data_IF_678409044159
#
_entry.id   IF_678409044159
#
_cell.length_a   1.000
_cell.length_b   1.000
_cell.length_c   1.000
_cell.angle_alpha   90.00
_cell.angle_beta   90.00
_cell.angle_gamma   90.00
#
_symmetry.space_group_name_H-M   'P 1'
#
loop_
_entity.id
_entity.type
_entity.pdbx_description
1 polymer ?
#
# COMPACT_ATOMS: atom_id res chain seq x y z
N UNK A 1 -10.06 -10.24 9.71
CA UNK A 1 -9.33 -9.65 8.86
C UNK A 1 -10.11 -8.47 7.80
N UNK A 2 -9.38 -7.33 7.81
CA UNK A 2 -10.13 -6.00 6.90
C UNK A 2 -10.29 -6.67 5.71
N UNK A 3 -11.20 -6.18 4.50
CA UNK A 3 -11.17 -6.31 3.67
C UNK A 3 -11.44 -5.01 2.50
N UNK A 4 -10.61 -4.81 2.66
CA UNK A 4 -10.05 -3.15 1.87
C UNK A 4 -10.55 -3.14 0.27
N UNK A 5 -10.64 -4.79 -0.30
CA UNK A 5 -11.03 -4.50 -1.72
C UNK A 5 -12.76 -4.05 -2.01
N UNK A 6 -13.19 -4.58 -0.54
CA UNK A 6 -14.69 -4.72 -0.75
C UNK A 6 -15.32 -3.28 -0.44
N UNK A 7 -14.60 -3.09 0.77
CA UNK A 7 -14.62 -0.88 1.25
C UNK A 7 -14.55 -0.60 -0.08
N UNK A 8 -13.19 -0.50 -0.52
CA UNK A 8 -13.38 0.49 -2.09
C UNK A 8 -13.79 0.49 -3.07
N UNK A 9 -14.26 -1.27 -3.74
CA UNK A 9 -15.18 -1.38 -4.27
C UNK A 9 -17.03 -0.70 -4.31
N UNK A 10 -17.10 -1.13 -3.70
CA UNK A 10 -18.43 -0.27 -2.65
C UNK A 10 -18.53 1.54 -2.74
N UNK A 11 -17.21 1.83 -2.74
CA UNK A 11 -16.69 3.03 -2.31
C UNK A 11 -17.42 3.54 -4.13
N UNK A 12 -16.30 3.12 -4.97
CA UNK A 12 -16.14 3.49 -6.04
C UNK A 12 -17.83 3.43 -7.14
N UNK A 13 -18.70 2.29 -6.51
CA UNK A 13 -20.12 2.53 -6.84
C UNK A 13 -21.12 3.21 -6.11
N UNK A 14 -20.06 4.38 -5.53
CA UNK A 14 -21.15 5.63 -4.76
C UNK A 14 -21.78 5.60 -3.69
N UNK A 15 -21.48 4.05 -3.24
CA UNK A 15 -22.68 3.36 -1.65
C UNK A 15 -21.76 4.82 -0.97
N UNK A 16 -22.88 4.64 0.36
CA UNK A 16 -22.78 5.52 1.46
C UNK A 16 -21.93 4.76 2.29
N UNK A 17 -21.15 5.56 2.91
CA UNK A 17 -20.25 4.87 4.22
C UNK A 17 -21.10 3.97 4.90
N UNK A 18 -22.27 4.82 5.49
CA UNK A 18 -23.12 3.64 6.34
C UNK A 18 -23.40 2.41 5.75
N UNK A 19 -23.88 2.11 4.57
CA UNK A 19 -23.59 1.12 4.07
C UNK A 19 -22.58 -0.10 3.85
N UNK A 20 -21.59 0.84 3.31
CA UNK A 20 -20.04 -0.07 3.20
C UNK A 20 -19.93 -0.50 4.90
N UNK A 21 -20.08 0.19 5.97
CA UNK A 21 -19.83 -0.89 7.27
C UNK A 21 -20.32 -1.44 7.46
N UNK A 22 -21.79 -1.30 7.19
CA UNK A 22 -22.65 -2.47 7.42
C UNK A 22 -22.70 -3.76 6.29
N UNK A 23 -22.55 -3.34 5.44
CA UNK A 23 -21.83 -4.47 4.27
C UNK A 23 -20.96 -5.13 4.80
N UNK A 24 -19.74 -4.76 4.99
CA UNK A 24 -18.37 -4.97 5.77
C UNK A 24 -18.03 -5.62 6.51
N UNK A 25 -18.78 -5.44 7.28
CA UNK A 25 -18.97 -5.79 9.58
C UNK A 25 -17.91 -4.74 10.20
N UNK A 26 -17.15 -4.04 9.03
CA UNK A 26 -15.81 -3.30 9.95
C UNK A 26 -16.29 -1.82 10.98
N UNK A 27 -16.05 -1.20 11.29
CA UNK A 27 -16.21 0.05 12.03
C UNK A 27 -16.38 1.01 11.03
N UNK A 28 -17.36 2.22 11.12
CA UNK A 28 -17.64 3.24 10.29
C UNK A 28 -15.64 3.92 9.95
N UNK A 29 -14.76 4.21 11.07
CA UNK A 29 -13.56 4.63 11.43
C UNK A 29 -12.81 3.89 10.47
N UNK A 30 -12.59 2.53 10.46
CA UNK A 30 -11.90 1.97 9.73
C UNK A 30 -12.25 2.13 7.79
N UNK A 31 -13.34 1.90 7.61
CA UNK A 31 -13.71 1.76 6.18
C UNK A 31 -13.59 3.52 5.66
N UNK A 32 -13.57 4.52 6.44
CA UNK A 32 -12.94 5.71 6.45
C UNK A 32 -12.39 6.21 5.95
N UNK A 33 -11.38 5.67 7.05
CA UNK A 33 -9.53 5.40 6.56
C UNK A 33 -8.94 5.02 5.71
N UNK A 34 -9.89 4.19 5.39
CA UNK A 34 -9.45 3.23 3.90
C UNK A 34 -9.70 4.09 2.84
N UNK A 35 -10.92 4.58 2.85
CA UNK A 35 -11.40 5.05 1.59
C UNK A 35 -10.34 6.56 1.92
N UNK A 36 -10.47 7.22 2.79
CA UNK A 36 -9.96 8.55 2.99
C UNK A 36 -8.11 8.65 1.96
N UNK A 37 -7.53 7.48 2.35
CA UNK A 37 -5.85 7.11 2.27
C UNK A 37 -6.13 6.97 0.71
N UNK A 38 -6.90 5.82 0.17
CA UNK A 38 -7.16 5.58 -0.92
C UNK A 38 -7.22 7.09 -2.04
N UNK A 39 -8.02 8.02 -1.66
CA UNK A 39 -8.73 9.00 -2.45
C UNK A 39 -7.37 9.83 -2.18
N UNK A 40 -6.34 10.49 -1.22
CA UNK A 40 -5.60 10.45 -1.42
C UNK A 40 -4.18 9.92 -1.76
N UNK A 41 -4.13 8.70 -2.42
CA UNK A 41 -2.98 8.33 -2.91
C UNK A 41 -3.43 8.35 -4.32
N UNK A 42 -4.55 8.77 -5.09
CA UNK A 42 -5.00 8.88 -6.38
C UNK A 42 -6.10 7.78 -6.84
N UNK A 43 -6.08 6.79 -5.94
CA UNK A 43 -6.89 5.14 -6.40
C UNK A 43 -8.21 5.24 -6.67
N UNK A 44 -8.86 5.69 -8.35
CA UNK A 44 -10.03 6.22 -8.87
C UNK A 44 -10.41 4.56 -9.43
N UNK A 45 -9.98 3.28 -9.25
CA UNK A 45 -10.82 2.47 -9.67
C UNK A 45 -9.45 0.85 -8.44
N UNK A 46 -9.63 -0.02 -8.77
CA UNK A 46 -9.16 -1.43 -8.44
C UNK A 46 -9.15 -2.40 -9.74
N UNK A 47 -7.58 -2.69 -9.45
CA UNK A 47 -7.06 -4.07 -10.25
C UNK A 47 -6.93 -5.02 -9.79
N UNK A 48 -7.41 -6.42 -10.38
CA UNK A 48 -7.51 -7.50 -9.86
C UNK A 48 -6.20 -8.35 -9.48
N UNK A 49 -5.23 -7.20 -9.83
CA UNK A 49 -3.94 -7.38 -8.75
C UNK A 49 -3.57 -6.77 -7.42
N UNK A 50 -4.63 -5.78 -7.20
CA UNK A 50 -4.49 -5.67 -6.13
C UNK A 50 -5.81 -6.11 -5.13
N UNK A 51 -5.01 -7.14 -4.17
CA UNK A 51 -5.42 -7.74 -3.25
C UNK A 51 -5.09 -7.07 -2.20
N UNK A 52 -6.27 -7.89 -1.03
CA UNK A 52 -6.55 -7.66 0.53
C UNK A 52 -4.78 -6.97 1.01
N UNK A 53 -3.78 -7.93 1.01
CA UNK A 53 -2.76 -8.02 1.79
C UNK A 53 -2.08 -6.52 1.40
N UNK A 54 -1.75 -6.41 -0.43
CA UNK A 54 -1.08 -5.64 -1.24
C UNK A 54 -1.74 -4.19 -0.58
N UNK A 55 -3.38 -4.01 -0.83
CA UNK A 55 -4.10 -2.78 -0.59
C UNK A 55 -3.83 -2.46 1.09
N UNK A 56 -3.84 -3.37 2.11
CA UNK A 56 -3.10 -3.14 3.32
C UNK A 56 -2.00 -2.38 3.26
N UNK A 57 -0.49 -2.99 2.56
CA UNK A 57 0.14 -2.58 2.40
C UNK A 57 0.78 -1.08 1.95
N UNK A 58 -0.06 -0.77 0.99
CA UNK A 58 -0.31 0.05 -0.22
C UNK A 58 -0.87 1.34 1.07
N UNK A 59 -2.04 1.05 1.57
CA UNK A 59 -2.97 2.26 2.12
C UNK A 59 -2.21 2.19 3.37
N UNK A 60 -1.16 1.23 4.29
CA UNK A 60 -1.17 1.26 5.67
C UNK A 60 0.42 0.99 5.55
N UNK A 61 1.62 1.94 4.82
CA UNK A 61 2.87 1.96 4.43
C UNK A 61 3.60 2.03 6.03
N UNK A 62 3.05 2.54 7.10
CA UNK A 62 3.18 2.47 8.13
C UNK A 62 3.05 1.59 9.38
N UNK A 63 1.70 0.62 9.24
CA UNK A 63 2.00 -0.68 10.21
C UNK A 63 3.32 -1.31 9.83
N UNK A 64 3.15 -1.33 8.80
CA UNK A 64 4.44 -2.22 8.00
C UNK A 64 5.61 -1.58 8.97
N UNK A 65 6.23 -0.45 9.16
CA UNK A 65 7.28 0.25 9.89
C UNK A 65 7.41 -0.39 11.24
N UNK A 66 6.03 -0.19 11.91
CA UNK A 66 5.73 -0.38 12.94
C UNK A 66 6.21 -1.99 13.50
N UNK A 67 5.34 -3.00 12.95
CA UNK A 67 5.48 -4.02 13.33
C UNK A 67 6.55 -5.12 13.18
N UNK A 68 7.71 -4.37 12.46
CA UNK A 68 9.02 -5.13 12.49
C UNK A 68 9.94 -4.48 12.34
N UNK A 69 10.36 -3.12 12.09
CA UNK A 69 11.68 -2.77 12.07
C UNK A 69 11.88 -2.71 10.88
N UNK A 70 11.75 -3.01 9.77
CA UNK A 70 11.64 -2.74 8.44
C UNK A 70 11.90 -1.19 7.53
N UNK A 71 12.71 -1.37 6.58
CA UNK A 71 13.05 0.30 6.22
C UNK A 71 12.00 0.49 5.47
N UNK A 72 11.11 2.14 5.98
CA UNK A 72 9.88 2.43 5.44
C UNK A 72 10.59 2.36 3.42
N UNK A 73 9.87 1.87 3.02
CA UNK A 73 10.09 1.79 1.05
C UNK A 73 9.08 2.68 0.65
N UNK A 74 9.66 3.76 0.01
CA UNK A 74 8.90 4.93 -0.87
C UNK A 74 8.44 4.29 -2.26
N UNK A 75 7.54 3.93 -2.55
CA UNK A 75 7.08 3.50 -3.66
C UNK A 75 6.50 4.19 -4.74
N UNK A 76 6.28 5.92 -4.60
CA UNK A 76 5.96 6.71 -5.45
C UNK A 76 7.43 7.34 -6.18
N UNK A 77 8.76 7.01 -5.27
CA UNK A 77 10.23 7.07 -5.97
C UNK A 77 10.43 5.96 -6.88
N UNK A 78 9.71 4.94 -5.94
CA UNK A 78 10.58 3.48 -7.04
C UNK A 78 9.67 3.72 -8.11
N UNK A 79 8.22 3.68 -8.28
CA UNK A 79 7.92 4.10 -9.63
C UNK A 79 8.32 4.97 -10.78
N UNK A 80 8.69 6.80 -10.03
CA UNK A 80 9.18 7.53 -10.91
C UNK A 80 10.67 7.45 -11.45
N UNK A 81 11.53 5.98 -10.48
CA UNK A 81 12.91 5.95 -10.65
C UNK A 81 12.78 4.77 -11.85
N UNK A 82 11.45 3.88 -12.05
CA UNK A 82 11.20 2.81 -12.86
C UNK A 82 10.37 3.06 -14.32
N UNK A 83 10.41 4.55 -14.63
CA UNK A 83 10.48 5.00 -15.89
C UNK A 83 11.29 5.93 -16.70
N UNK A 84 12.60 5.61 -15.48
CA UNK A 84 13.60 6.08 -16.16
C UNK A 84 14.55 4.99 -17.29
N UNK A 85 14.98 5.27 -18.73
CA UNK A 85 15.20 4.25 -19.26
C UNK A 85 16.05 3.34 -18.88
N UNK A 86 17.50 3.79 -17.89
CA UNK A 86 18.71 2.95 -17.16
C UNK A 86 18.63 2.62 -15.50
N UNK A 87 17.32 2.42 -15.34
CA UNK A 87 17.23 2.18 -14.25
C UNK A 87 16.30 0.53 -14.21
N UNK A 88 16.61 -0.16 -13.27
CA UNK A 88 16.02 -1.70 -12.97
C UNK A 88 15.30 -1.95 -11.42
N UNK A 89 14.47 -2.92 -11.37
CA UNK A 89 14.11 -3.22 -10.15
C UNK A 89 15.30 -3.26 -9.35
N UNK A 90 16.24 -4.27 -9.58
CA UNK A 90 17.05 -4.40 -8.90
C UNK A 90 18.06 -3.28 -8.43
N UNK A 91 18.13 -2.44 -9.19
CA UNK A 91 19.32 -1.34 -8.50
C UNK A 91 18.45 -0.81 -7.46
N UNK A 92 16.98 -0.17 -8.03
CA UNK A 92 16.41 0.21 -6.41
C UNK A 92 16.63 -0.59 -5.59
N UNK A 93 16.26 -1.73 -5.56
CA UNK A 93 15.90 -2.68 -4.78
C UNK A 93 17.69 -2.74 -3.92
N UNK A 94 18.75 -2.99 -4.53
CA UNK A 94 20.27 -2.22 -4.20
C UNK A 94 20.03 -0.98 -3.56
N UNK A 95 19.93 -0.24 -3.85
CA UNK A 95 19.53 1.23 -3.03
C UNK A 95 19.20 1.23 -1.38
N UNK A 96 17.66 0.81 -2.28
CA UNK A 96 16.85 0.67 -0.58
C UNK A 96 17.80 -0.44 -0.19
N UNK A 97 18.06 -1.23 -0.25
CA UNK A 97 19.13 -2.32 0.92
C UNK A 97 20.02 -1.73 1.60
N UNK A 98 20.69 -0.50 1.14
CA UNK A 98 21.91 -0.33 1.53
C UNK A 98 21.25 0.98 2.40
N UNK A 99 20.68 1.76 2.04
CA UNK A 99 19.74 2.79 3.09
C UNK A 99 19.36 1.95 4.03
N UNK A 100 18.72 0.92 4.18
CA UNK A 100 17.84 0.19 5.08
C UNK A 100 19.11 -0.69 6.77
N UNK A 101 20.42 -0.58 5.79
CA UNK A 101 21.23 -1.02 6.60
C UNK A 101 22.00 -0.54 7.17
N UNK A 102 22.02 0.82 6.86
CA UNK A 102 23.07 2.64 7.01
C UNK A 102 21.86 2.85 8.35
N UNK A 103 20.81 2.60 7.96
CA UNK A 103 19.71 3.03 8.83
C UNK A 103 19.21 2.10 10.60
N UNK A 104 20.15 0.87 9.92
CA UNK A 104 20.14 -0.20 11.41
C UNK A 104 18.60 -0.91 10.95
N UNK A 105 18.01 -0.72 10.10
CA UNK A 105 16.69 -1.55 9.70
C UNK A 105 17.10 -3.16 8.94
N UNK A 106 15.88 -3.58 9.18
CA UNK A 106 15.89 -4.92 8.12
C UNK A 106 15.61 -4.67 6.51
N UNK A 107 15.97 -5.03 5.70
CA UNK A 107 15.39 -4.55 4.27
C UNK A 107 14.71 -5.73 3.85
N UNK A 108 13.34 -4.97 3.07
CA UNK A 108 12.68 -6.14 2.67
C UNK A 108 13.38 -6.88 1.18
N UNK A 109 13.00 -8.17 1.01
CA UNK A 109 13.34 -8.88 -0.15
C UNK A 109 13.11 -8.89 -1.57
N UNK A 110 14.15 -8.82 -2.44
CA UNK A 110 13.61 -8.19 -3.88
C UNK A 110 12.46 -9.12 -4.49
N UNK A 111 12.21 -9.88 -3.88
CA UNK A 111 10.96 -10.81 -4.60
C UNK A 111 9.48 -10.13 -4.03
N UNK A 112 9.45 -8.51 -2.93
CA UNK A 112 8.64 -8.20 -2.84
C UNK A 112 8.60 -6.82 -4.03
N UNK A 113 9.68 -6.65 -4.68
CA UNK A 113 9.92 -5.57 -5.63
C UNK A 113 9.04 -6.07 -7.27
N UNK A 114 9.06 -7.28 -7.20
CA UNK A 114 8.79 -8.04 -8.40
C UNK A 114 7.26 -8.41 -8.48
#
# INVERSE_FOLDING_TARGET
>A
MVNYRRILELHFEEVSQRTISSSTGHSRSTASDVVQRAKKLGVESLNDTMTNPWLETFLFPEKQAVEKGYFPIDWERVHKELQKKNVTLSLLHHEYSTEAREGGKIPLCLSYFL
#
